data_IF_337522008450
#
_entry.id   IF_337522008450
#
_cell.length_a   1.000
_cell.length_b   1.000
_cell.length_c   1.000
_cell.angle_alpha   90.00
_cell.angle_beta   90.00
_cell.angle_gamma   90.00
#
_symmetry.space_group_name_H-M   'P 1'
#
loop_
_entity.id
_entity.type
_entity.pdbx_description
1 polymer ?
#
# COMPACT_ATOMS: atom_id res chain seq x y z
N UNK A 1 11.22 -12.20 3.34
CA UNK A 1 11.46 -10.98 2.52
C UNK A 1 11.58 -10.02 2.84
N UNK A 2 12.38 -8.73 2.19
CA UNK A 2 12.83 -7.20 2.96
C UNK A 2 11.32 -6.92 2.75
N UNK A 3 10.56 -5.88 3.30
CA UNK A 3 9.77 -5.58 2.98
C UNK A 3 9.21 -4.37 2.21
N UNK A 4 10.60 -4.10 1.29
CA UNK A 4 11.11 -3.80 -0.18
C UNK A 4 10.22 -4.57 -1.30
N UNK A 5 10.17 -5.83 -1.15
CA UNK A 5 10.04 -7.14 -2.18
C UNK A 5 8.83 -6.91 -2.30
N UNK A 6 8.04 -6.90 -0.65
CA UNK A 6 6.80 -7.32 -1.00
C UNK A 6 5.97 -6.24 -1.21
N UNK A 7 6.45 -5.18 -0.75
CA UNK A 7 6.07 -3.41 -1.28
C UNK A 7 5.79 -3.91 -2.95
N UNK A 8 7.15 -3.98 -3.37
CA UNK A 8 7.48 -3.85 -4.97
C UNK A 8 6.11 -5.04 -5.98
N UNK A 9 5.80 -6.26 -5.26
CA UNK A 9 5.27 -6.49 -5.69
C UNK A 9 3.84 -5.92 -5.53
N UNK A 10 3.28 -5.67 -5.06
CA UNK A 10 1.47 -4.76 -4.44
C UNK A 10 1.70 -4.32 -6.09
N UNK A 11 2.77 -2.96 -6.63
CA UNK A 11 3.00 -2.76 -7.89
C UNK A 11 2.71 -3.50 -8.96
N UNK A 12 3.92 -4.55 -9.02
CA UNK A 12 3.84 -5.78 -9.98
C UNK A 12 2.85 -6.19 -10.35
N UNK A 13 1.52 -6.68 -9.40
CA UNK A 13 0.34 -6.90 -9.71
C UNK A 13 -0.54 -6.31 -9.92
N UNK A 14 -0.50 -4.66 -9.81
CA UNK A 14 -1.31 -3.76 -10.26
C UNK A 14 -0.72 -3.63 -12.08
N UNK A 15 0.37 -3.90 -12.21
CA UNK A 15 0.86 -3.46 -13.39
C UNK A 15 0.73 -5.04 -14.19
N UNK A 16 0.10 -5.64 -13.55
CA UNK A 16 -0.04 -6.70 -14.37
C UNK A 16 -1.57 -7.54 -14.36
N UNK A 17 -2.21 -6.07 -14.01
CA UNK A 17 -3.83 -6.35 -14.21
C UNK A 17 -4.76 -7.23 -13.32
N UNK A 18 -4.03 -7.45 -12.60
CA UNK A 18 -4.71 -8.51 -10.95
C UNK A 18 -5.95 -7.16 -10.68
N UNK A 19 -7.15 -7.91 -10.01
CA UNK A 19 -7.64 -7.35 -9.79
C UNK A 19 -7.47 -6.96 -8.23
N UNK A 20 -8.48 -5.46 -8.14
CA UNK A 20 -7.98 -4.62 -7.00
C UNK A 20 -8.42 -5.12 -5.47
N UNK A 21 -8.99 -6.90 -5.80
CA UNK A 21 -9.46 -6.82 -4.19
C UNK A 21 -8.31 -7.76 -3.87
N UNK A 22 -7.65 -8.13 -4.80
CA UNK A 22 -6.09 -9.14 -4.93
C UNK A 22 -5.21 -8.44 -4.20
N UNK A 23 -4.87 -7.05 -4.84
CA UNK A 23 -4.21 -6.20 -4.20
C UNK A 23 -4.50 -5.77 -3.08
N UNK A 24 -5.68 -4.73 -2.50
CA UNK A 24 -6.18 -4.83 -1.24
C UNK A 24 -5.67 -5.80 0.01
N UNK A 25 -5.68 -7.01 -0.23
CA UNK A 25 -5.64 -8.16 0.43
C UNK A 25 -3.94 -7.95 0.78
N UNK A 26 -3.35 -7.74 -0.57
CA UNK A 26 -1.83 -7.55 -0.62
C UNK A 26 -1.36 -6.24 0.63
N UNK A 27 -2.24 -5.37 0.27
CA UNK A 27 -1.81 -4.00 1.32
C UNK A 27 -1.83 -4.54 2.48
N UNK A 28 -3.28 -5.07 3.17
CA UNK A 28 -3.77 -5.48 4.20
C UNK A 28 -2.39 -6.48 4.93
N UNK A 29 -1.92 -7.35 4.10
CA UNK A 29 -1.13 -8.00 4.43
C UNK A 29 0.03 -7.77 5.19
N UNK A 30 0.95 -6.47 4.23
CA UNK A 30 1.89 -5.73 3.89
C UNK A 30 2.07 -5.04 4.83
N UNK A 31 0.75 -4.06 5.48
CA UNK A 31 1.02 -3.12 6.37
C UNK A 31 0.79 -3.79 7.97
N UNK A 32 0.11 -4.59 7.94
CA UNK A 32 -0.27 -5.66 9.47
C UNK A 32 1.43 -6.31 9.47
N UNK A 33 1.96 -6.77 8.50
CA UNK A 33 3.66 -7.02 8.46
C UNK A 33 4.69 -6.43 8.95
N UNK A 34 4.77 -4.93 8.32
CA UNK A 34 6.01 -4.23 8.44
C UNK A 34 5.24 -2.66 8.97
N UNK A 35 3.89 -2.34 9.87
CA UNK A 35 3.72 -1.03 10.32
C UNK A 35 4.64 -0.65 11.18
N UNK A 36 5.51 -1.21 12.09
CA UNK A 36 6.11 -0.93 13.46
C UNK A 36 7.58 -1.10 12.92
N UNK A 37 7.59 -0.76 11.51
CA UNK A 37 8.76 -0.01 10.77
C UNK A 37 9.39 1.10 9.52
N UNK A 38 7.81 1.47 9.77
CA UNK A 38 7.65 2.46 8.36
C UNK A 38 7.76 3.85 9.18
N UNK A 39 8.47 4.82 8.60
CA UNK A 39 7.88 6.47 9.51
C UNK A 39 7.12 7.13 8.89
N UNK A 40 6.19 6.84 7.73
CA UNK A 40 5.44 7.11 7.29
C UNK A 40 4.53 7.15 8.28
N UNK A 41 4.23 7.10 9.06
CA UNK A 41 3.31 6.88 10.68
C UNK A 41 1.87 6.74 9.87
N UNK A 42 1.48 8.48 9.41
CA UNK A 42 0.18 9.18 9.22
C UNK A 42 -0.45 8.45 7.86
N UNK A 43 0.66 7.84 7.08
CA UNK A 43 -0.05 7.31 6.27
C UNK A 43 -0.43 5.81 6.22
N UNK A 44 -0.02 5.25 7.43
CA UNK A 44 0.33 3.80 7.61
C UNK A 44 -1.54 3.77 8.45
N UNK A 45 -1.33 4.77 9.12
CA UNK A 45 -3.06 5.06 10.06
C UNK A 45 -4.09 5.41 9.11
N UNK A 46 -4.11 5.77 7.97
CA UNK A 46 -4.79 6.38 6.76
C UNK A 46 -5.21 4.67 6.26
N UNK A 47 -4.20 4.11 5.93
CA UNK A 47 -4.53 2.75 5.40
C UNK A 47 -5.29 2.32 6.32
N UNK A 48 -4.82 2.10 7.33
CA UNK A 48 -5.48 1.13 8.32
C UNK A 48 -7.09 1.45 8.64
N UNK A 49 -7.18 2.88 8.89
CA UNK A 49 -8.95 3.61 8.98
C UNK A 49 -9.69 3.00 7.94
N UNK A 50 -9.29 3.18 6.53
CA UNK A 50 -9.89 3.05 4.91
C UNK A 50 -9.62 1.94 5.02
N UNK A 51 -9.09 0.49 6.18
CA UNK A 51 -9.85 -0.80 4.93
C UNK A 51 -10.23 -1.36 6.54
N UNK A 52 -10.32 -0.21 7.80
CA UNK A 52 -11.97 -0.77 8.30
C UNK A 52 -13.44 -0.02 7.69
N UNK A 53 -12.71 1.17 7.07
CA UNK A 53 -14.50 1.70 6.48
C UNK A 53 -15.40 1.18 4.82
N UNK A 54 -14.41 -0.26 4.14
CA UNK A 54 -14.42 -0.55 3.54
C UNK A 54 -14.15 0.06 2.09
N UNK A 55 -13.17 0.63 1.75
CA UNK A 55 -13.03 1.81 0.94
C UNK A 55 -11.66 1.09 0.09
N UNK A 56 -12.62 -0.20 -0.02
CA UNK A 56 -11.30 -1.12 -0.64
C UNK A 56 -10.63 -1.17 -2.23
N UNK A 57 -11.41 -0.16 -2.75
CA UNK A 57 -10.60 -0.14 -4.48
C UNK A 57 -10.26 1.18 -4.27
N UNK A 58 -10.86 2.26 -3.61
CA UNK A 58 -10.42 3.82 -4.03
C UNK A 58 -8.99 3.47 -2.87
N UNK A 59 -8.86 2.92 -2.18
CA UNK A 59 -7.89 2.74 -1.30
C UNK A 59 -6.28 2.16 -2.07
N UNK A 60 -6.44 1.03 -2.68
CA UNK A 60 -5.83 0.63 -4.07
C UNK A 60 -5.47 1.92 -5.07
N UNK A 61 -6.31 2.51 -5.62
CA UNK A 61 -6.20 3.29 -6.70
C UNK A 61 -5.15 4.64 -5.90
N UNK A 62 -6.31 5.38 -4.53
CA UNK A 62 -4.65 5.85 -3.82
C UNK A 62 -3.19 5.49 -3.64
N UNK A 63 -3.64 4.15 -3.06
CA UNK A 63 -2.14 3.29 -2.36
C UNK A 63 -1.44 3.71 -3.75
N UNK A 64 -1.53 3.06 -4.91
CA UNK A 64 -0.97 3.26 -5.87
C UNK A 64 -0.36 4.97 -6.71
N UNK A 65 -1.20 5.47 -6.86
CA UNK A 65 -0.82 7.14 -7.53
C UNK A 65 -1.93 8.29 -6.61
N UNK A 66 -2.12 7.91 -5.36
CA UNK A 66 -2.87 8.90 -5.01
C UNK A 66 -1.45 9.81 -4.10
N UNK A 67 -1.70 10.87 -3.93
CA UNK A 67 -1.04 11.63 -3.64
C UNK A 67 -0.71 11.61 -1.88
N UNK A 68 -2.00 11.35 -1.19
CA UNK A 68 -1.61 10.85 -0.12
C UNK A 68 -0.57 9.73 0.56
N UNK A 69 -0.37 9.21 0.08
CA UNK A 69 0.81 8.20 0.12
C UNK A 69 1.97 8.11 -0.48
N UNK A 70 1.95 9.47 -0.80
CA UNK A 70 3.64 9.76 -1.83
C UNK A 70 4.89 9.35 -1.11
N UNK A 71 5.21 10.02 0.36
CA UNK A 71 6.22 9.85 1.33
C UNK A 71 6.43 8.33 1.96
N UNK A 72 5.24 7.50 1.72
CA UNK A 72 5.47 6.31 1.60
C UNK A 72 6.28 5.35 0.69
N UNK A 73 5.58 5.98 -0.99
CA UNK A 73 5.96 5.60 -1.79
C UNK A 73 7.54 5.82 -1.88
N UNK A 74 7.92 7.06 -1.42
CA UNK A 74 9.24 7.53 -1.67
C UNK A 74 10.26 6.92 -0.76
N UNK A 75 9.76 6.84 0.40
CA UNK A 75 10.32 5.74 1.71
C UNK A 75 10.73 4.28 0.98
N UNK A 76 10.16 3.74 0.24
CA UNK A 76 10.05 2.76 -0.79
C UNK A 76 11.36 2.82 -2.07
N UNK A 77 11.36 4.00 -2.23
CA UNK A 77 12.28 4.22 -3.61
C UNK A 77 11.54 4.33 -4.64
N UNK A 78 9.89 4.71 -4.72
CA UNK A 78 9.10 4.56 -5.81
C UNK A 78 8.51 5.96 -5.47
N UNK A 79 8.95 6.21 -6.93
CA UNK A 79 8.10 8.13 -7.60
C UNK A 79 7.44 7.51 -8.40
N UNK A 80 6.12 7.59 -8.06
CA UNK A 80 5.24 7.39 -9.61
C UNK A 80 4.27 8.64 -9.77
#
# INVERSE_FOLDING_TARGET
>A
MTSQKEFDAIFSAWSDDIYWSDIFHMIVEWVAKHKSTIKSVPEIEDIEHRIVWSEAKELVEDFIYGVCYERLRAEFGRIV
#
